data_IF_783843086077
#
_entry.id   IF_783843086077
#
_cell.length_a   1.000
_cell.length_b   1.000
_cell.length_c   1.000
_cell.angle_alpha   90.00
_cell.angle_beta   90.00
_cell.angle_gamma   90.00
#
_symmetry.space_group_name_H-M   'P 1'
#
loop_
_entity.id
_entity.type
_entity.pdbx_description
1 polymer ?
#
# COMPACT_ATOMS: atom_id res chain seq x y z
N UNK A 1 -0.94 55.41 31.24
CA UNK A 1 0.48 54.96 30.85
C UNK A 1 0.72 53.73 32.65
N UNK A 2 -0.39 52.87 32.66
CA UNK A 2 -0.53 51.54 31.75
C UNK A 2 0.59 50.20 32.07
N UNK A 3 0.36 49.87 33.76
CA UNK A 3 0.84 48.64 34.19
C UNK A 3 2.12 47.56 33.57
N UNK A 4 3.08 47.09 34.23
CA UNK A 4 3.97 46.32 33.57
C UNK A 4 3.48 45.39 34.73
N UNK A 5 2.66 44.41 34.57
CA UNK A 5 2.32 43.67 35.42
C UNK A 5 2.22 42.30 34.51
N UNK A 6 3.51 41.33 34.60
CA UNK A 6 3.29 40.13 33.85
C UNK A 6 3.21 39.21 34.92
N UNK A 7 2.16 38.68 35.20
CA UNK A 7 2.45 37.38 36.22
C UNK A 7 3.41 36.23 35.20
N UNK A 8 4.15 35.91 36.63
CA UNK A 8 5.05 34.66 36.22
C UNK A 8 4.06 33.48 36.68
N UNK A 9 2.89 32.79 35.81
CA UNK A 9 2.24 31.85 36.06
C UNK A 9 3.16 30.78 34.91
N UNK A 10 3.94 30.39 35.79
CA UNK A 10 3.83 28.82 36.40
C UNK A 10 3.79 28.28 35.08
N UNK A 11 4.57 27.63 34.27
CA UNK A 11 4.81 26.64 32.64
C UNK A 11 6.02 26.15 33.51
N UNK A 12 5.41 25.22 34.53
CA UNK A 12 6.62 24.32 34.92
C UNK A 12 6.36 23.49 33.62
N UNK A 13 8.10 23.11 33.06
CA UNK A 13 8.08 22.38 31.69
C UNK A 13 7.54 20.98 32.41
N UNK A 14 6.55 20.02 32.10
CA UNK A 14 6.07 18.92 32.39
C UNK A 14 7.22 18.08 31.37
N UNK A 15 7.53 17.48 32.05
CA UNK A 15 8.65 16.05 31.19
C UNK A 15 7.77 15.32 30.93
N UNK A 16 7.43 15.54 28.82
CA UNK A 16 6.45 14.55 28.58
C UNK A 16 7.05 13.10 28.47
N UNK A 17 7.01 12.60 30.09
CA UNK A 17 7.11 11.31 29.49
C UNK A 17 6.10 10.20 29.50
N UNK A 18 5.83 10.39 28.18
CA UNK A 18 4.34 9.34 28.18
C UNK A 18 5.02 8.13 28.44
N UNK A 19 4.78 7.58 29.49
CA UNK A 19 5.25 6.08 29.98
C UNK A 19 3.79 4.99 29.20
N UNK A 20 3.96 4.87 28.13
CA UNK A 20 2.78 4.03 27.55
C UNK A 20 3.58 3.27 26.63
N UNK A 21 3.39 2.01 26.26
CA UNK A 21 4.11 1.04 25.32
C UNK A 21 3.06 1.02 23.94
N UNK A 22 2.35 1.75 23.83
CA UNK A 22 1.20 1.78 23.13
C UNK A 22 1.28 2.57 21.80
N UNK A 23 2.10 3.14 21.50
CA UNK A 23 2.67 4.19 20.19
C UNK A 23 2.35 3.73 19.50
N UNK A 24 1.83 2.15 19.02
CA UNK A 24 1.16 1.67 17.64
C UNK A 24 -0.36 2.16 17.59
N UNK A 25 -0.85 2.54 18.36
CA UNK A 25 -2.63 2.98 18.51
C UNK A 25 -2.57 4.54 17.67
N UNK A 26 -1.25 5.36 18.47
CA UNK A 26 -1.65 6.59 18.12
C UNK A 26 -0.83 6.63 16.73
N UNK A 27 -0.18 6.19 16.32
CA UNK A 27 0.67 5.72 15.13
C UNK A 27 -0.25 5.49 13.63
N UNK A 28 -1.37 4.29 14.09
CA UNK A 28 -2.34 3.94 13.40
C UNK A 28 -3.81 5.00 13.44
N UNK A 29 -3.52 5.67 14.23
CA UNK A 29 -4.91 6.72 14.20
C UNK A 29 -4.06 8.34 13.34
N UNK A 30 -2.92 8.26 13.42
CA UNK A 30 -2.61 9.12 12.50
C UNK A 30 -1.92 8.86 11.45
N UNK A 31 -1.49 7.55 10.28
CA UNK A 31 -1.86 7.10 9.38
C UNK A 31 -3.16 7.21 9.16
N UNK A 32 -4.15 6.16 9.46
CA UNK A 32 -5.52 6.76 8.86
C UNK A 32 -6.34 8.12 8.75
N UNK A 33 -5.95 8.93 9.57
CA UNK A 33 -6.05 10.42 9.08
C UNK A 33 -5.34 11.05 7.95
N UNK A 34 -4.08 10.64 8.02
CA UNK A 34 -3.47 10.77 6.57
C UNK A 34 -3.45 10.38 5.16
N UNK A 35 -4.20 8.71 5.17
CA UNK A 35 -4.64 8.42 3.94
C UNK A 35 -5.91 8.58 3.86
N UNK A 36 -6.30 8.87 1.89
CA UNK A 36 -7.51 8.94 1.80
C UNK A 36 -8.29 7.85 2.05
N UNK A 37 -9.49 7.87 2.00
CA UNK A 37 -10.46 6.34 2.51
C UNK A 37 -10.71 5.64 1.14
N UNK A 38 -10.12 4.41 0.94
CA UNK A 38 -10.59 3.64 -0.66
C UNK A 38 -11.65 3.20 -0.34
N UNK A 39 -12.40 3.73 -1.11
CA UNK A 39 -14.07 3.30 -1.60
C UNK A 39 -13.85 2.76 -2.97
N UNK A 40 -15.20 2.49 -3.21
CA UNK A 40 -15.40 1.43 -4.81
C UNK A 40 -14.78 2.09 -6.11
N UNK A 41 -15.44 3.50 -5.89
CA UNK A 41 -15.25 4.62 -6.96
C UNK A 41 -13.53 4.84 -7.39
N UNK A 42 -12.71 4.98 -5.67
CA UNK A 42 -11.55 5.46 -5.81
C UNK A 42 -10.70 4.11 -6.58
N UNK A 43 -11.08 3.16 -6.07
CA UNK A 43 -10.43 1.50 -6.57
C UNK A 43 -10.67 1.48 -8.02
N UNK A 44 -11.55 1.71 -8.48
CA UNK A 44 -12.10 1.60 -9.96
C UNK A 44 -11.28 2.87 -10.83
N UNK A 45 -11.50 4.09 -10.34
CA UNK A 45 -10.61 5.19 -10.89
C UNK A 45 -8.71 4.82 -10.76
N UNK A 46 -8.43 4.03 -9.77
CA UNK A 46 -6.72 3.64 -9.49
C UNK A 46 -6.69 2.44 -10.69
N UNK A 47 -7.29 1.56 -10.64
CA UNK A 47 -7.70 0.72 -11.64
C UNK A 47 -7.55 1.18 -13.09
N UNK A 48 -8.19 2.04 -13.20
CA UNK A 48 -8.68 2.46 -14.91
C UNK A 48 -6.90 3.24 -15.06
N UNK A 49 -6.22 4.11 -14.17
CA UNK A 49 -5.04 4.76 -14.25
C UNK A 49 -4.04 3.69 -14.48
N UNK A 50 -3.95 2.71 -13.70
CA UNK A 50 -3.19 1.50 -14.29
C UNK A 50 -2.88 1.05 -15.70
N UNK A 51 -4.28 0.80 -15.91
CA UNK A 51 -4.74 0.08 -17.06
C UNK A 51 -3.76 1.15 -17.96
N UNK A 52 -4.77 2.40 -18.40
CA UNK A 52 -4.40 3.13 -19.14
C UNK A 52 -2.62 3.28 -19.06
N UNK A 53 -2.40 3.76 -18.23
CA UNK A 53 -0.66 3.68 -18.25
C UNK A 53 -0.17 2.61 -18.93
N UNK A 54 -0.39 1.31 -18.76
CA UNK A 54 0.00 0.26 -18.93
C UNK A 54 -0.30 0.55 -20.70
N UNK A 55 -1.38 0.75 -21.32
CA UNK A 55 -1.65 1.09 -22.51
C UNK A 55 -0.93 1.95 -23.11
N UNK A 56 -0.43 2.45 -23.01
CA UNK A 56 0.41 3.74 -23.09
C UNK A 56 1.58 3.92 -23.33
N UNK A 57 2.48 3.46 -22.07
CA UNK A 57 3.53 3.52 -22.11
C UNK A 57 4.80 2.15 -22.91
N UNK A 58 4.05 2.27 -23.87
CA UNK A 58 4.62 0.85 -24.85
C UNK A 58 5.92 1.44 -25.69
N UNK A 59 6.68 1.96 -25.33
CA UNK A 59 7.69 2.60 -25.49
C UNK A 59 8.80 2.65 -24.47
N UNK A 60 9.88 3.05 -24.44
CA UNK A 60 11.78 2.99 -23.72
C UNK A 60 11.38 4.32 -23.55
N UNK A 61 12.18 4.96 -22.62
CA UNK A 61 12.47 6.35 -22.42
C UNK A 61 11.47 7.30 -21.54
N UNK A 62 11.58 8.61 -20.46
CA UNK A 62 11.43 8.48 -19.56
C UNK A 62 10.33 9.35 -20.18
N UNK A 63 10.17 10.56 -21.35
CA UNK A 63 9.34 11.06 -22.30
C UNK A 63 7.99 10.13 -21.99
N UNK A 64 8.15 9.08 -22.96
CA UNK A 64 6.59 8.08 -23.34
C UNK A 64 6.16 7.58 -21.64
N UNK A 65 7.05 7.27 -20.47
CA UNK A 65 6.59 7.06 -19.36
C UNK A 65 5.57 8.25 -18.64
N UNK A 66 6.04 9.87 -19.46
CA UNK A 66 5.49 10.96 -18.21
C UNK A 66 3.98 11.02 -19.03
N UNK A 67 4.47 11.06 -20.41
CA UNK A 67 3.35 10.88 -21.48
C UNK A 67 2.09 10.00 -20.87
N UNK A 68 2.39 8.88 -20.93
CA UNK A 68 1.74 8.09 -20.23
C UNK A 68 1.03 8.12 -18.83
N UNK A 69 1.75 8.40 -17.65
CA UNK A 69 1.12 8.96 -16.71
C UNK A 69 0.08 10.05 -16.69
N UNK A 70 0.40 11.33 -17.99
CA UNK A 70 -0.33 12.39 -18.19
C UNK A 70 -1.80 11.91 -18.51
N UNK A 71 -1.92 11.12 -19.64
CA UNK A 71 -2.88 10.35 -19.90
C UNK A 71 -3.92 9.12 -18.97
N UNK A 72 -3.16 8.67 -18.23
CA UNK A 72 -3.95 7.65 -17.30
C UNK A 72 -4.41 8.69 -15.98
N UNK A 73 -4.16 10.17 -15.70
CA UNK A 73 -4.50 10.96 -14.89
C UNK A 73 -5.74 11.59 -15.68
N UNK A 74 -5.51 11.86 -16.86
CA UNK A 74 -6.81 12.14 -17.96
C UNK A 74 -7.94 11.42 -17.79
N UNK A 75 -7.57 9.86 -17.87
CA UNK A 75 -8.64 9.11 -17.95
C UNK A 75 -9.33 8.36 -16.64
N UNK A 76 -8.46 8.34 -15.75
CA UNK A 76 -9.19 8.57 -14.68
C UNK A 76 -9.49 9.04 -13.45
N UNK A 77 -9.17 10.39 -13.64
CA UNK A 77 -9.87 11.48 -13.06
C UNK A 77 -9.22 11.76 -12.01
N UNK A 78 -7.79 11.31 -11.42
CA UNK A 78 -7.39 11.20 -10.53
C UNK A 78 -6.04 12.50 -10.69
N UNK A 79 -6.52 13.71 -9.25
CA UNK A 79 -5.07 14.21 -9.22
C UNK A 79 -4.02 13.94 -9.07
N UNK A 80 -2.94 13.97 -9.45
CA UNK A 80 -1.25 13.39 -9.00
C UNK A 80 -1.09 12.49 -7.51
N UNK A 81 -1.28 13.67 -6.72
CA UNK A 81 -1.51 13.39 -5.36
C UNK A 81 -2.38 11.51 -5.05
N UNK A 82 -3.58 11.42 -5.28
CA UNK A 82 -3.95 10.58 -5.04
C UNK A 82 -3.84 9.43 -6.10
N UNK A 83 -3.61 9.59 -7.31
CA UNK A 83 -2.84 8.13 -8.38
C UNK A 83 -1.74 8.16 -7.44
N UNK A 84 -0.49 8.98 -7.17
CA UNK A 84 0.43 8.16 -6.15
C UNK A 84 0.15 7.40 -5.14
N UNK A 85 -1.05 7.94 -3.96
CA UNK A 85 -0.88 7.17 -3.16
C UNK A 85 -1.67 6.28 -3.24
N UNK A 86 -2.66 5.99 -4.12
CA UNK A 86 -2.91 4.92 -4.52
C UNK A 86 -2.59 3.94 -5.23
N UNK A 87 -1.67 3.84 -5.63
CA UNK A 87 -0.35 3.33 -6.57
C UNK A 87 0.18 2.53 -5.88
N UNK A 88 0.83 3.21 -4.63
CA UNK A 88 1.50 2.98 -3.65
C UNK A 88 0.81 1.72 -3.02
N UNK A 89 -0.30 1.85 -2.70
CA UNK A 89 -1.39 0.79 -1.91
C UNK A 89 -1.48 -0.09 -2.44
N UNK A 90 -1.88 -0.22 -4.08
CA UNK A 90 -2.05 -0.82 -4.81
C UNK A 90 -0.72 -1.49 -4.83
N UNK A 91 0.66 -1.33 -4.77
CA UNK A 91 1.81 -1.82 -5.27
C UNK A 91 1.92 -3.21 -4.29
N UNK A 92 1.68 -2.47 -2.47
CA UNK A 92 1.51 -2.73 -1.45
C UNK A 92 1.05 -4.40 -1.49
N UNK A 93 -0.22 -3.87 -2.05
CA UNK A 93 -1.24 -4.86 -1.79
C UNK A 93 -1.24 -6.24 -2.63
N UNK A 94 -0.66 -5.73 -4.25
CA UNK A 94 -0.50 -6.65 -5.04
C UNK A 94 0.77 -7.37 -5.39
N UNK A 95 2.08 -6.56 -4.43
CA UNK A 95 3.29 -7.44 -4.53
C UNK A 95 2.96 -8.56 -3.29
N UNK A 96 2.05 -8.39 -2.38
CA UNK A 96 2.25 -9.32 -1.02
C UNK A 96 1.34 -10.53 -1.83
N UNK A 97 0.23 -10.12 -2.56
CA UNK A 97 -0.39 -11.49 -3.16
C UNK A 97 -0.19 -12.02 -4.40
N UNK A 98 1.11 -11.13 -5.26
CA UNK A 98 1.53 -12.41 -5.77
C UNK A 98 2.91 -12.78 -5.56
N UNK A 99 3.65 -12.36 -4.07
CA UNK A 99 4.29 -13.56 -3.26
C UNK A 99 3.69 -14.62 -2.81
N UNK A 100 2.16 -14.59 -2.12
CA UNK A 100 1.77 -15.64 -1.54
C UNK A 100 1.17 -16.45 -2.64
N UNK A 101 0.97 -16.41 -3.74
CA UNK A 101 0.35 -17.16 -5.14
C UNK A 101 1.72 -17.96 -5.44
N UNK A 102 3.35 -17.54 -5.51
CA UNK A 102 4.22 -17.55 -6.09
C UNK A 102 4.76 -19.13 -5.06
N UNK A 103 4.50 -18.64 -3.27
CA UNK A 103 5.01 -19.32 -1.95
C UNK A 103 4.03 -20.91 -2.51
N UNK A 104 3.07 -20.56 -2.49
CA UNK A 104 1.40 -21.70 -2.86
C UNK A 104 2.01 -22.46 -4.06
N UNK A 105 2.60 -21.99 -5.19
CA UNK A 105 2.61 -22.50 -6.15
C UNK A 105 3.83 -23.42 -5.63
N UNK A 106 5.24 -22.95 -4.98
CA UNK A 106 6.51 -23.79 -4.71
C UNK A 106 5.72 -25.04 -3.68
N UNK A 107 4.86 -24.55 -2.85
CA UNK A 107 4.75 -25.65 -2.20
C UNK A 107 3.98 -26.71 -2.50
N UNK A 108 2.98 -26.77 -3.62
CA UNK A 108 2.52 -27.86 -4.32
C UNK A 108 3.30 -28.44 -5.50
N UNK A 109 5.04 -27.66 -5.41
CA UNK A 109 6.13 -28.41 -6.29
C UNK A 109 7.00 -29.48 -5.30
N UNK A 110 6.81 -29.11 -3.86
CA UNK A 110 7.46 -29.82 -3.19
C UNK A 110 7.07 -31.41 -3.25
N UNK A 111 7.59 -32.39 -3.18
CA UNK A 111 7.72 -33.70 -3.14
C UNK A 111 8.51 -34.30 -2.44
N UNK A 112 8.39 -35.38 -1.11
CA UNK A 112 9.14 -36.06 -0.52
C UNK A 112 9.90 -35.67 0.58
N UNK A 113 10.41 -36.52 1.24
CA UNK A 113 11.10 -36.41 2.82
C UNK A 113 11.82 -35.33 3.11
N UNK A 114 12.72 -35.27 2.44
CA UNK A 114 13.95 -33.52 2.75
C UNK A 114 13.26 -32.34 2.44
N UNK A 115 11.90 -32.26 2.05
CA UNK A 115 10.89 -31.17 1.94
C UNK A 115 10.19 -30.77 3.22
N UNK A 116 10.25 -31.16 4.35
CA UNK A 116 9.46 -30.79 5.40
C UNK A 116 10.20 -29.20 5.89
N UNK A 117 11.61 -29.25 6.49
CA UNK A 117 12.19 -27.95 6.87
C UNK A 117 11.68 -26.79 5.50
N UNK A 118 11.90 -27.12 4.22
CA UNK A 118 11.54 -26.37 3.61
C UNK A 118 10.01 -25.69 3.36
N UNK A 119 8.90 -26.78 3.57
CA UNK A 119 7.45 -26.86 3.52
C UNK A 119 7.55 -25.41 5.13
N UNK A 120 7.80 -25.82 6.42
CA UNK A 120 7.49 -25.29 7.19
C UNK A 120 8.48 -23.88 7.31
N UNK A 121 9.72 -23.31 6.50
CA UNK A 121 9.84 -21.99 6.12
C UNK A 121 8.82 -21.06 5.13
N UNK A 122 8.71 -21.87 4.24
CA UNK A 122 7.33 -21.74 3.25
C UNK A 122 6.13 -20.99 3.83
N UNK A 123 5.15 -21.81 4.61
CA UNK A 123 4.32 -21.62 5.06
C UNK A 123 4.30 -20.67 6.45
N UNK A 124 5.66 -20.23 6.80
CA UNK A 124 6.08 -19.28 7.79
C UNK A 124 5.74 -18.11 7.07
N UNK A 125 6.45 -18.33 5.98
CA UNK A 125 6.46 -16.92 4.93
C UNK A 125 4.82 -16.71 4.60
N UNK A 126 4.16 -17.44 4.38
CA UNK A 126 2.63 -17.49 3.71
C UNK A 126 2.15 -16.54 5.04
N UNK A 127 2.05 -16.77 6.22
CA UNK A 127 1.57 -16.71 7.38
C UNK A 127 1.88 -14.96 8.20
N UNK A 128 3.71 -14.59 7.66
CA UNK A 128 3.56 -13.63 7.28
C UNK A 128 2.87 -12.90 6.17
N UNK A 129 3.14 -12.94 4.98
CA UNK A 129 2.78 -12.50 4.06
C UNK A 129 1.12 -12.21 4.37
N UNK A 130 0.77 -12.73 4.94
CA UNK A 130 -0.97 -12.41 5.34
C UNK A 130 -1.64 -12.03 6.59
N UNK A 131 0.00 -11.50 7.18
CA UNK A 131 -0.24 -10.81 8.71
C UNK A 131 -0.20 -9.42 8.02
N UNK A 132 1.27 -8.98 7.15
CA UNK A 132 0.96 -7.83 6.36
C UNK A 132 0.17 -7.62 5.55
N UNK A 133 -0.34 -8.51 5.19
CA UNK A 133 -1.76 -7.86 3.87
C UNK A 133 -3.10 -7.34 4.74
N UNK A 134 -2.77 -7.94 6.55
CA UNK A 134 -3.84 -7.75 7.22
C UNK A 134 -3.84 -6.30 7.74
N UNK A 135 -2.27 -5.97 8.07
CA UNK A 135 -2.16 -4.94 8.10
C UNK A 135 -2.66 -3.58 7.69
N UNK A 136 -2.76 -3.87 6.47
CA UNK A 136 -3.46 -2.69 5.53
C UNK A 136 -4.21 -2.07 5.93
N UNK A 137 -5.38 -2.99 6.93
CA UNK A 137 -6.77 -2.49 7.27
C UNK A 137 -6.48 -1.73 8.07
N UNK A 138 -4.80 -1.82 9.43
CA UNK A 138 -4.66 -0.95 9.59
C UNK A 138 -4.91 0.91 9.66
N UNK A 139 -4.70 0.77 8.54
CA UNK A 139 -4.21 2.42 7.85
C UNK A 139 -5.53 2.62 6.89
N UNK A 140 -6.08 1.39 6.22
CA UNK A 140 -6.50 1.86 5.18
C UNK A 140 -9.06 1.77 5.43
N UNK A 141 -8.57 0.71 6.81
CA UNK A 141 -9.81 0.28 7.35
C UNK A 141 -9.59 -1.02 6.43
N UNK A 142 -10.74 -2.05 7.59
CA UNK A 142 -11.60 -3.04 6.86
C UNK A 142 -12.09 -2.83 5.69
N UNK A 143 -12.79 -1.94 4.93
CA UNK A 143 -13.68 -1.99 4.07
C UNK A 143 -12.96 -2.01 2.54
N UNK A 144 -11.78 -1.06 3.22
CA UNK A 144 -11.16 -1.28 1.96
C UNK A 144 -10.09 -2.34 1.94
N UNK A 145 -9.73 -3.48 2.38
CA UNK A 145 -8.96 -4.28 2.33
C UNK A 145 -10.23 -5.58 1.63
N UNK A 146 -11.55 -5.86 2.16
CA UNK A 146 -12.71 -6.62 1.51
C UNK A 146 -12.31 -5.61 0.05
N UNK A 147 -12.44 -4.52 -0.31
CA UNK A 147 -12.63 -4.20 -1.64
C UNK A 147 -11.65 -4.65 -2.57
N UNK A 148 -10.21 -4.57 -1.78
CA UNK A 148 -9.33 -5.24 -2.49
C UNK A 148 -8.96 -6.89 -2.69
N UNK A 149 -9.50 -7.23 -1.66
CA UNK A 149 -9.52 -8.76 -2.05
C UNK A 149 -10.62 -9.51 -2.74
N UNK A 150 -11.87 -8.47 -2.85
CA UNK A 150 -12.48 -8.97 -4.08
C UNK A 150 -11.87 -8.98 -5.36
N UNK A 151 -11.13 -7.96 -5.67
CA UNK A 151 -10.48 -7.76 -7.00
C UNK A 151 -9.33 -8.11 -6.85
N UNK A 152 -8.98 -9.41 -6.00
CA UNK A 152 -7.25 -9.80 -6.06
C UNK A 152 -6.90 -10.27 -7.29
N UNK A 153 -7.55 -10.27 -8.17
CA UNK A 153 -6.90 -11.52 -9.04
C UNK A 153 -6.68 -10.46 -10.29
N UNK A 154 -7.53 -9.49 -10.16
CA UNK A 154 -7.02 -8.22 -11.48
C UNK A 154 -6.05 -7.40 -10.90
N UNK A 155 -5.85 -6.76 -9.69
CA UNK A 155 -4.63 -5.89 -8.88
C UNK A 155 -3.29 -6.94 -9.38
N UNK A 156 -3.70 -8.19 -8.97
CA UNK A 156 -2.19 -9.45 -8.97
C UNK A 156 -1.92 -9.09 -10.71
N UNK A 157 -2.56 -9.30 -11.87
CA UNK A 157 -2.06 -9.01 -13.20
C UNK A 157 -1.37 -7.95 -13.33
N UNK A 158 -1.93 -6.67 -13.24
CA UNK A 158 -1.51 -5.35 -13.12
C UNK A 158 -0.33 -5.19 -12.27
N UNK A 159 -0.24 -5.78 -11.23
CA UNK A 159 1.31 -5.71 -10.56
C UNK A 159 2.02 -6.25 -11.37
N UNK A 160 2.18 -7.57 -11.69
CA UNK A 160 2.78 -8.13 -12.83
C UNK A 160 3.01 -7.83 -13.87
N UNK A 161 2.60 -7.06 -14.35
CA UNK A 161 2.11 -6.30 -15.68
C UNK A 161 3.11 -5.14 -15.59
N UNK A 162 2.94 -4.37 -14.96
CA UNK A 162 3.65 -2.95 -14.16
C UNK A 162 4.87 -3.17 -14.15
N UNK A 163 5.34 -4.64 -12.92
CA UNK A 163 6.54 -4.79 -12.45
C UNK A 163 7.67 -4.73 -14.08
N UNK A 164 6.81 -5.87 -14.73
CA UNK A 164 7.68 -6.13 -16.11
C UNK A 164 7.46 -5.42 -17.16
N UNK A 165 6.55 -3.92 -17.23
CA UNK A 165 6.90 -2.76 -18.17
C UNK A 165 8.35 -1.86 -17.34
N UNK A 166 8.30 -1.74 -16.02
CA UNK A 166 9.27 -1.31 -15.44
C UNK A 166 10.61 -1.62 -14.85
N UNK A 167 10.62 -3.17 -15.08
CA UNK A 167 11.64 -3.29 -14.90
C UNK A 167 12.77 -3.88 -16.25
N UNK A 168 11.65 -2.96 -17.69
CA UNK A 168 12.61 -3.56 -18.68
C UNK A 168 13.02 -1.50 -19.53
N UNK A 169 12.81 -0.70 -18.73
CA UNK A 169 13.21 0.82 -18.64
C UNK A 169 14.47 0.97 -18.28
#
# INVERSE_FOLDING_TARGET
MSSFLFDDNGFQDVPNRESSTDLTAADDRTLRWAAPPLDAAMLDALVRYQQTYLAQASGQGTETLAKAHTEALAASGLDPKTAEQGSALLRAFGGRRWAVRKLQDKLGQLQGGAADELKGRIQDELAKQERETNALARRYGEDALVLLRAREAELVDLHTRLTHLLSRG
#
